data_IF_075247451828
#
_entry.id   IF_075247451828
#
_cell.length_a   1.000
_cell.length_b   1.000
_cell.length_c   1.000
_cell.angle_alpha   90.00
_cell.angle_beta   90.00
_cell.angle_gamma   90.00
#
_symmetry.space_group_name_H-M   'P 1'
#
loop_
_entity.id
_entity.type
_entity.pdbx_description
1 polymer ?
#
# COMPACT_ATOMS: atom_id res chain seq x y z
N UNK A 1 -5.02 26.96 -8.57
CA UNK A 1 -3.35 26.93 -7.75
C UNK A 1 -2.85 25.51 -8.32
N UNK A 2 -1.72 25.43 -8.68
CA UNK A 2 -1.19 24.43 -8.94
C UNK A 2 -0.21 24.40 -7.84
N UNK A 3 -0.39 22.61 -7.55
CA UNK A 3 0.42 22.54 -6.71
C UNK A 3 0.03 21.20 -5.13
N UNK A 4 -1.39 20.71 -6.33
CA UNK A 4 -1.94 19.76 -5.05
C UNK A 4 -1.24 18.62 -5.18
N UNK A 5 -0.63 18.73 -3.53
CA UNK A 5 0.44 17.71 -2.75
C UNK A 5 -0.77 16.48 -2.43
N UNK A 6 -0.79 15.39 -3.80
CA UNK A 6 -1.18 14.20 -4.44
C UNK A 6 -0.36 12.47 -3.71
N UNK A 7 0.45 13.47 -3.26
CA UNK A 7 1.55 12.42 -2.09
C UNK A 7 0.63 11.33 -1.41
N UNK A 8 0.01 11.48 -0.80
CA UNK A 8 -1.50 10.36 -0.14
C UNK A 8 -2.04 9.58 -1.09
N UNK A 9 -2.57 10.06 -2.15
CA UNK A 9 -3.38 9.33 -3.17
C UNK A 9 -2.19 8.37 -3.75
N UNK A 10 -1.06 9.09 -4.17
CA UNK A 10 0.45 8.17 -4.44
C UNK A 10 0.79 7.01 -3.76
N UNK A 11 0.28 7.51 -2.54
CA UNK A 11 1.36 6.68 -1.42
C UNK A 11 -0.56 5.39 -0.78
N UNK A 12 -1.26 5.95 -0.99
CA UNK A 12 -2.44 4.80 -1.13
C UNK A 12 -2.37 4.17 -2.65
N UNK A 13 -2.50 4.33 -3.61
CA UNK A 13 -2.45 3.59 -5.30
C UNK A 13 -1.52 2.83 -5.14
N UNK A 14 0.04 3.07 -4.54
CA UNK A 14 1.13 2.41 -4.52
C UNK A 14 1.30 1.04 -3.67
N UNK A 15 0.15 1.38 -2.06
CA UNK A 15 0.48 0.52 -1.49
C UNK A 15 -0.60 -0.34 -1.82
N UNK A 16 -1.71 -0.04 -2.52
CA UNK A 16 -2.92 -0.76 -2.66
C UNK A 16 -2.15 -1.76 -4.06
N UNK A 17 -1.17 -1.21 -4.82
CA UNK A 17 -0.99 -2.07 -5.76
C UNK A 17 0.11 -3.32 -5.38
N UNK A 18 1.07 -2.73 -4.12
CA UNK A 18 1.80 -3.64 -3.96
C UNK A 18 1.09 -4.96 -3.17
N UNK A 19 0.07 -4.69 -2.50
CA UNK A 19 -1.14 -5.79 -1.78
C UNK A 19 -1.24 -6.67 -3.10
N UNK A 20 -2.19 -6.19 -4.07
CA UNK A 20 -2.87 -6.86 -5.05
C UNK A 20 -1.78 -7.89 -5.85
N UNK A 21 -0.09 -7.20 -6.05
CA UNK A 21 1.06 -7.84 -6.39
C UNK A 21 1.07 -9.59 -5.62
N UNK A 22 1.41 -8.95 -4.06
CA UNK A 22 1.27 -10.27 -3.20
C UNK A 22 0.14 -11.01 -3.32
N UNK A 23 -0.74 -10.91 -3.21
CA UNK A 23 -1.42 -11.70 -3.32
C UNK A 23 -1.63 -12.73 -4.57
N UNK A 24 -1.74 -12.10 -5.59
CA UNK A 24 -1.88 -12.83 -6.61
C UNK A 24 -1.47 -13.17 -7.94
N UNK A 25 -0.34 -12.03 -7.66
CA UNK A 25 0.99 -12.94 -8.32
C UNK A 25 1.76 -13.88 -7.73
N UNK A 26 2.15 -13.69 -6.54
CA UNK A 26 3.03 -14.10 -5.42
C UNK A 26 2.39 -15.79 -4.75
N UNK A 27 1.12 -16.05 -5.14
CA UNK A 27 -0.10 -17.34 -4.39
C UNK A 27 0.63 -18.41 -4.69
N UNK A 28 1.07 -18.95 -6.30
CA UNK A 28 1.18 -20.26 -6.21
C UNK A 28 2.61 -20.07 -5.94
N UNK A 29 3.45 -19.26 -6.36
CA UNK A 29 4.71 -19.39 -5.65
C UNK A 29 5.16 -19.66 -4.47
N UNK A 30 4.57 -18.61 -3.32
CA UNK A 30 4.54 -18.72 -1.98
C UNK A 30 3.98 -20.27 -0.88
N UNK A 31 3.04 -20.52 -2.14
CA UNK A 31 3.08 -22.24 -1.77
C UNK A 31 3.99 -23.31 -1.62
N UNK A 32 5.28 -22.62 -2.75
CA UNK A 32 5.82 -23.79 -2.99
C UNK A 32 7.61 -23.29 -2.59
N UNK A 33 7.80 -22.02 -2.05
CA UNK A 33 8.84 -21.39 -1.90
C UNK A 33 8.45 -20.74 -0.75
N UNK A 34 9.54 -21.10 0.22
CA UNK A 34 9.50 -20.59 1.49
C UNK A 34 9.67 -19.18 1.77
N UNK A 35 10.55 -18.81 1.17
CA UNK A 35 11.49 -17.29 0.94
C UNK A 35 10.41 -16.19 0.29
N UNK A 36 9.67 -16.53 -0.86
CA UNK A 36 8.55 -16.03 -1.88
C UNK A 36 7.69 -15.71 -0.60
N UNK A 37 6.80 -16.85 0.10
CA UNK A 37 6.04 -17.03 1.25
C UNK A 37 6.38 -15.55 2.21
N UNK A 38 7.35 -15.57 2.57
CA UNK A 38 7.75 -14.67 3.62
C UNK A 38 8.07 -12.95 2.35
N UNK A 39 8.16 -13.36 1.98
CA UNK A 39 7.82 -11.96 0.99
C UNK A 39 6.66 -11.56 0.50
N UNK A 40 5.69 -12.41 0.14
CA UNK A 40 4.42 -12.33 0.14
C UNK A 40 3.81 -11.57 1.29
N UNK A 41 4.09 -12.18 2.45
CA UNK A 41 3.61 -11.73 3.96
C UNK A 41 3.95 -10.37 4.35
N UNK A 42 5.52 -10.16 3.77
CA UNK A 42 5.95 -8.85 4.18
C UNK A 42 5.34 -7.61 3.18
N UNK A 43 5.16 -8.33 1.89
CA UNK A 43 4.61 -7.12 1.08
C UNK A 43 3.10 -6.63 1.23
N UNK A 44 2.32 -7.68 1.70
CA UNK A 44 0.80 -7.65 2.09
C UNK A 44 0.75 -6.59 3.86
N UNK A 45 1.65 -6.72 4.17
CA UNK A 45 1.94 -6.15 6.08
C UNK A 45 2.10 -4.81 5.29
N UNK A 46 3.67 -4.90 4.99
CA UNK A 46 3.70 -3.12 4.09
C UNK A 46 3.19 -2.46 3.50
N UNK A 47 2.11 -3.03 2.46
CA UNK A 47 1.19 -2.22 1.95
C UNK A 47 0.00 -2.40 2.62
N UNK A 48 -0.20 -3.12 3.33
CA UNK A 48 -1.69 -2.42 4.17
C UNK A 48 -1.31 -1.20 5.40
N UNK A 49 0.24 -1.31 5.78
CA UNK A 49 0.52 -0.05 6.40
C UNK A 49 0.50 1.01 5.71
N UNK A 50 0.96 1.13 4.36
CA UNK A 50 1.00 1.88 3.88
C UNK A 50 -0.05 2.81 3.23
N UNK A 51 -0.75 1.66 2.86
CA UNK A 51 -1.98 2.21 2.36
C UNK A 51 -3.10 3.09 3.90
N UNK A 52 -2.58 2.73 5.45
CA UNK A 52 -3.16 3.12 6.51
C UNK A 52 -2.55 4.83 6.64
N UNK A 53 -1.27 4.50 6.33
CA UNK A 53 -0.68 6.18 6.41
C UNK A 53 -1.12 6.74 5.48
N UNK A 54 -1.02 6.43 4.48
CA UNK A 54 -1.53 7.68 3.00
C UNK A 54 -3.48 7.79 3.70
N UNK A 55 -4.07 7.20 4.17
CA UNK A 55 -5.29 7.57 4.45
C UNK A 55 -5.27 8.22 5.76
N UNK A 56 -3.97 8.00 6.47
CA UNK A 56 -4.19 9.20 7.81
C UNK A 56 -3.82 10.14 7.38
N UNK A 57 -2.82 10.77 6.53
CA UNK A 57 -2.38 11.81 5.46
C UNK A 57 -3.51 12.14 5.03
N UNK A 58 -4.36 11.96 4.06
CA UNK A 58 -5.62 12.32 3.37
C UNK A 58 -6.78 12.92 4.15
N UNK A 59 -7.06 12.26 5.73
CA UNK A 59 -7.96 12.67 6.47
C UNK A 59 -6.57 13.70 7.38
N UNK A 60 -5.92 14.09 7.27
CA UNK A 60 -5.14 15.17 7.91
C UNK A 60 -5.27 16.86 7.41
N UNK A 61 -5.32 16.09 5.52
CA UNK A 61 -5.19 17.58 4.61
C UNK A 61 -6.79 17.67 4.65
N UNK A 62 -8.09 16.97 4.73
CA UNK A 62 -9.40 17.04 5.02
C UNK A 62 -9.66 18.11 5.91
N UNK A 63 -9.04 17.64 7.44
CA UNK A 63 -9.59 18.75 8.24
C UNK A 63 -8.50 19.76 8.09
N UNK A 64 -7.51 20.32 7.71
CA UNK A 64 -6.90 21.14 7.88
C UNK A 64 -7.99 22.19 6.56
N UNK A 65 -8.36 21.87 5.59
CA UNK A 65 -9.41 22.38 4.85
C UNK A 65 -10.56 22.94 5.76
N UNK A 66 -11.09 22.27 5.89
CA UNK A 66 -12.40 22.42 7.31
C UNK A 66 -12.20 23.86 7.73
#
# INVERSE_FOLDING_TARGET
>A
MPGRNSWPVIGFAVAMLTVLIAQFMLDGPADTIAVVHWIQHGLIFGGGLGAGLALAGLRRMSQVRA
#
